data_IF_895789728689
#
_entry.id   IF_895789728689
#
_cell.length_a   1.000
_cell.length_b   1.000
_cell.length_c   1.000
_cell.angle_alpha   90.00
_cell.angle_beta   90.00
_cell.angle_gamma   90.00
#
_symmetry.space_group_name_H-M   'P 1'
#
loop_
_entity.id
_entity.type
_entity.pdbx_description
1 polymer ?
#
# COMPACT_ATOMS: atom_id res chain seq x y z
N UNK A 1 29.37 26.51 19.68
CA UNK A 1 30.44 25.28 18.89
C UNK A 1 29.14 24.40 18.52
N UNK A 2 29.03 24.34 17.38
CA UNK A 2 28.86 23.75 16.37
C UNK A 2 29.33 22.13 16.37
N UNK A 3 29.36 21.13 17.09
CA UNK A 3 29.29 19.92 17.03
C UNK A 3 28.64 19.18 16.84
N UNK A 4 28.98 18.42 15.14
CA UNK A 4 27.66 18.01 14.88
C UNK A 4 27.98 16.44 15.57
N UNK A 5 26.16 15.93 15.69
CA UNK A 5 26.40 14.68 16.79
C UNK A 5 27.28 13.21 15.95
N UNK A 6 27.77 13.22 17.01
CA UNK A 6 28.60 11.74 16.17
C UNK A 6 27.55 10.35 16.05
N UNK A 7 27.84 9.71 15.04
CA UNK A 7 26.48 8.08 14.73
C UNK A 7 25.50 8.93 14.98
N UNK A 8 24.97 10.04 14.32
CA UNK A 8 23.39 10.69 13.68
C UNK A 8 23.89 10.67 12.28
N UNK A 9 22.44 10.32 11.90
CA UNK A 9 22.77 11.21 10.32
C UNK A 9 21.87 12.17 10.59
N UNK A 10 21.93 13.63 11.13
CA UNK A 10 21.47 14.62 10.38
C UNK A 10 21.30 15.12 9.49
N UNK A 11 20.23 16.35 8.81
CA UNK A 11 19.63 16.14 7.86
C UNK A 11 20.40 17.17 6.82
N UNK A 12 21.96 17.43 7.42
CA UNK A 12 22.59 18.08 6.56
C UNK A 12 23.47 16.63 5.99
N UNK A 13 23.43 15.78 6.36
CA UNK A 13 24.03 14.66 6.10
C UNK A 13 22.93 13.73 5.34
N UNK A 14 23.50 12.94 4.02
CA UNK A 14 22.51 12.42 3.09
C UNK A 14 21.26 13.45 2.38
N UNK A 15 22.33 14.03 1.53
CA UNK A 15 21.88 14.76 0.22
C UNK A 15 22.56 15.21 -1.23
N UNK A 16 23.51 14.03 -1.29
CA UNK A 16 23.90 13.79 -2.79
C UNK A 16 23.75 12.77 -3.24
N UNK A 17 23.43 12.98 -4.95
CA UNK A 17 23.05 12.18 -5.59
C UNK A 17 23.06 10.55 -5.50
N UNK A 18 23.92 9.79 -4.87
CA UNK A 18 24.45 8.91 -4.22
C UNK A 18 23.81 8.16 -3.27
N UNK A 19 23.18 9.16 -2.16
CA UNK A 19 22.53 8.93 -1.09
C UNK A 19 20.80 8.43 -1.58
N UNK A 20 20.38 8.77 -3.12
CA UNK A 20 18.72 8.97 -2.57
C UNK A 20 18.28 7.50 -2.78
N UNK A 21 18.80 6.65 -3.52
CA UNK A 21 18.43 5.66 -3.43
C UNK A 21 18.42 4.69 -2.54
N UNK A 22 18.48 4.95 -1.54
CA UNK A 22 18.66 4.87 0.53
C UNK A 22 17.26 5.05 0.81
N UNK A 23 17.18 6.27 0.22
CA UNK A 23 15.77 6.97 0.84
C UNK A 23 14.45 5.92 -0.02
N UNK A 24 14.74 5.48 -0.97
CA UNK A 24 13.81 4.73 -2.08
C UNK A 24 14.16 3.68 -1.59
N UNK A 25 14.65 2.57 -0.97
CA UNK A 25 15.13 1.61 -0.94
C UNK A 25 14.12 1.58 0.38
N UNK A 26 14.88 2.84 1.50
CA UNK A 26 13.99 2.74 2.91
C UNK A 26 12.63 2.49 2.61
N UNK A 27 11.92 3.08 1.93
CA UNK A 27 10.62 3.21 1.86
C UNK A 27 9.89 1.64 1.29
N UNK A 28 10.89 1.11 0.22
CA UNK A 28 10.05 -0.32 -0.29
C UNK A 28 10.49 -1.30 1.18
N UNK A 29 11.00 -1.04 1.95
CA UNK A 29 11.63 -1.70 3.04
C UNK A 29 10.72 -1.90 4.21
N UNK A 30 9.98 -0.70 4.73
CA UNK A 30 9.16 -0.49 5.53
C UNK A 30 7.58 -1.34 4.94
N UNK A 31 7.64 -1.36 3.73
CA UNK A 31 6.20 -1.90 3.27
C UNK A 31 6.11 -3.58 3.91
N UNK A 32 7.10 -4.11 3.21
CA UNK A 32 7.36 -5.63 4.03
C UNK A 32 7.85 -5.91 5.66
N UNK A 33 8.25 -4.40 5.82
CA UNK A 33 9.12 -4.64 7.26
C UNK A 33 7.41 -4.34 8.71
N UNK A 34 6.62 -4.91 8.44
CA UNK A 34 5.73 -4.63 9.22
C UNK A 34 5.39 -5.66 10.46
N UNK A 35 5.86 -5.61 11.59
CA UNK A 35 5.57 -6.46 12.55
C UNK A 35 4.31 -6.64 12.90
N UNK A 36 3.11 -6.58 12.59
CA UNK A 36 1.97 -6.98 12.56
C UNK A 36 1.18 -7.78 12.42
N UNK A 37 0.61 -8.65 11.93
CA UNK A 37 -0.16 -9.16 11.88
C UNK A 37 -2.03 -8.52 10.78
N UNK A 38 -2.23 -7.28 11.14
CA UNK A 38 -2.99 -6.49 10.62
C UNK A 38 -2.22 -5.47 9.28
N UNK A 39 -1.51 -5.79 8.94
CA UNK A 39 -1.00 -5.45 7.79
C UNK A 39 -1.95 -4.95 6.92
N UNK A 40 -1.71 -3.58 6.20
CA UNK A 40 -2.74 -2.74 5.80
C UNK A 40 -3.08 -3.47 4.78
N UNK A 41 -2.09 -3.95 3.71
CA UNK A 41 -1.42 -5.06 2.45
C UNK A 41 -2.30 -6.45 2.89
N UNK A 42 -2.56 -6.86 4.29
CA UNK A 42 -2.86 -8.13 3.87
C UNK A 42 -4.79 -7.85 3.87
N UNK A 43 -5.03 -8.47 3.01
CA UNK A 43 -6.66 -8.67 3.02
C UNK A 43 -7.63 -9.66 3.72
N UNK A 44 -7.24 -10.11 4.86
CA UNK A 44 -7.75 -11.75 5.22
C UNK A 44 -8.17 -10.76 6.28
N UNK A 45 -7.84 -10.14 7.06
CA UNK A 45 -8.29 -9.92 8.40
C UNK A 45 -9.52 -8.53 7.82
N UNK A 46 -8.76 -7.49 6.71
CA UNK A 46 -9.65 -6.07 6.49
C UNK A 46 -10.56 -6.18 5.61
N UNK A 47 -10.58 -7.68 4.18
CA UNK A 47 -11.37 -7.63 3.54
C UNK A 47 -12.06 -9.28 4.14
N UNK A 48 -11.63 -9.99 3.70
CA UNK A 48 -12.33 -11.51 3.81
C UNK A 48 -13.25 -12.43 5.16
N UNK A 49 -12.29 -11.59 6.30
CA UNK A 49 -13.17 -12.15 7.42
C UNK A 49 -13.93 -11.24 7.52
N UNK A 50 -14.32 -9.91 7.34
CA UNK A 50 -15.39 -9.31 7.10
C UNK A 50 -16.55 -9.38 6.37
N UNK A 51 -15.75 -9.83 5.16
CA UNK A 51 -16.93 -10.37 3.81
C UNK A 51 -17.51 -11.84 4.67
N UNK A 52 -18.13 -12.29 3.49
CA UNK A 52 -19.01 -13.82 3.37
C UNK A 52 -17.79 -14.79 2.84
N UNK A 53 -16.77 -14.58 2.39
CA UNK A 53 -15.52 -15.09 2.18
C UNK A 53 -15.04 -16.08 3.20
N UNK A 54 -14.84 -15.77 4.42
CA UNK A 54 -14.23 -16.49 5.76
C UNK A 54 -15.05 -16.46 7.18
N UNK A 55 -14.59 -17.65 8.02
CA UNK A 55 -14.81 -17.12 9.36
C UNK A 55 -13.26 -16.76 9.95
N UNK A 56 -13.25 -16.52 10.89
CA UNK A 56 -12.03 -15.49 11.51
C UNK A 56 -10.87 -16.77 11.86
N UNK A 57 -11.88 -17.82 12.57
CA UNK A 57 -10.78 -19.00 12.89
C UNK A 57 -10.00 -19.08 14.20
N UNK A 58 -9.28 -19.25 14.35
CA UNK A 58 -8.48 -19.37 15.49
C UNK A 58 -8.47 -20.89 16.72
N UNK A 59 -8.12 -20.41 17.34
CA UNK A 59 -8.18 -21.43 18.64
C UNK A 59 -9.96 -21.08 19.33
N UNK A 60 -10.58 -20.09 18.73
CA UNK A 60 -12.12 -20.01 19.48
C UNK A 60 -12.32 -18.60 19.09
N UNK A 61 -13.71 -18.50 19.87
CA UNK A 61 -13.86 -17.01 19.59
C UNK A 61 -13.31 -15.94 20.40
N UNK A 62 -12.51 -16.15 20.92
CA UNK A 62 -11.81 -15.49 21.90
C UNK A 62 -9.79 -14.97 21.58
N UNK A 63 -10.20 -15.89 20.54
CA UNK A 63 -8.71 -15.72 20.00
C UNK A 63 -8.58 -14.27 19.17
N UNK A 64 -7.86 -14.04 19.78
CA UNK A 64 -8.16 -12.52 18.54
C UNK A 64 -9.10 -11.69 19.13
N UNK A 65 -9.49 -12.03 20.79
CA UNK A 65 -10.11 -11.07 21.67
C UNK A 65 -11.16 -9.59 21.38
N UNK A 66 -11.42 -8.89 21.39
CA UNK A 66 -11.78 -7.48 21.46
C UNK A 66 -11.69 -6.94 19.96
N UNK A 67 -10.46 -7.21 19.27
CA UNK A 67 -10.27 -7.16 17.64
C UNK A 67 -11.10 -8.03 16.48
N UNK A 68 -9.90 -9.12 16.29
CA UNK A 68 -11.04 -9.65 14.85
C UNK A 68 -12.38 -10.32 14.84
N UNK A 69 -12.73 -10.78 16.44
CA UNK A 69 -13.95 -11.57 16.44
C UNK A 69 -15.52 -10.16 16.59
N UNK A 70 -14.49 -9.39 16.65
CA UNK A 70 -15.72 -7.83 16.65
C UNK A 70 -15.84 -7.29 15.15
N UNK A 71 -14.90 -7.41 14.44
CA UNK A 71 -14.74 -7.15 13.46
C UNK A 71 -15.43 -8.24 12.35
N UNK A 72 -15.07 -9.11 12.53
CA UNK A 72 -16.32 -10.75 11.93
C UNK A 72 -17.66 -10.24 12.20
N UNK A 73 -17.99 -10.24 13.53
CA UNK A 73 -19.41 -10.30 13.60
C UNK A 73 -20.07 -8.57 13.73
N UNK A 74 -19.28 -7.73 13.23
CA UNK A 74 -19.53 -6.45 13.30
C UNK A 74 -20.17 -5.79 14.93
N UNK A 75 -19.51 -6.88 16.11
CA UNK A 75 -20.48 -6.67 17.69
C UNK A 75 -19.53 -5.91 18.37
N UNK A 76 -19.70 -5.11 19.34
CA UNK A 76 -19.17 -4.52 19.71
C UNK A 76 -17.70 -3.45 19.66
N UNK A 77 -17.71 -2.86 17.84
CA UNK A 77 -16.66 -2.48 17.55
C UNK A 77 -16.99 -0.85 18.37
N UNK A 78 -15.63 -0.31 18.28
CA UNK A 78 -15.32 0.76 18.96
C UNK A 78 -13.98 1.70 18.37
N UNK A 79 -13.72 2.86 18.11
CA UNK A 79 -13.23 3.42 17.48
C UNK A 79 -11.62 2.76 18.18
N UNK A 80 -11.20 2.60 19.08
CA UNK A 80 -10.09 2.25 19.90
C UNK A 80 -10.04 0.88 19.60
N UNK A 81 -10.44 0.51 18.82
CA UNK A 81 -10.01 -1.26 18.68
C UNK A 81 -8.88 -1.14 17.83
N UNK A 82 -8.10 -2.49 18.06
CA UNK A 82 -6.43 -2.43 17.87
C UNK A 82 -5.90 -2.86 16.56
N UNK A 83 -7.15 -3.73 15.92
CA UNK A 83 -7.14 -4.07 14.13
C UNK A 83 -6.75 -2.77 13.44
N UNK A 84 -7.58 -1.52 14.24
CA UNK A 84 -7.19 -0.84 12.75
C UNK A 84 -6.12 0.75 13.24
N UNK A 85 -5.57 0.29 14.32
CA UNK A 85 -4.49 1.79 15.28
C UNK A 85 -3.32 1.37 14.60
N UNK A 86 -2.81 -0.31 14.75
CA UNK A 86 -1.65 -0.19 13.81
C UNK A 86 -1.52 0.06 11.99
N UNK A 87 -2.67 -0.50 11.28
CA UNK A 87 -2.22 -0.28 10.01
C UNK A 87 -2.77 1.54 9.77
N UNK A 88 -3.06 2.28 10.66
CA UNK A 88 -3.28 3.55 10.20
C UNK A 88 -1.78 4.06 10.57
N UNK A 89 -1.36 3.52 11.64
CA UNK A 89 0.25 4.29 12.31
C UNK A 89 1.47 3.63 11.11
N UNK A 90 1.14 2.47 10.69
CA UNK A 90 2.13 1.94 9.85
C UNK A 90 2.38 2.44 8.36
N UNK A 91 1.12 2.87 8.08
CA UNK A 91 0.79 3.25 6.85
C UNK A 91 1.21 4.75 6.80
N UNK A 92 0.83 5.85 7.54
CA UNK A 92 1.90 7.28 7.94
C UNK A 92 3.09 7.16 8.06
N UNK A 93 3.63 6.23 8.50
CA UNK A 93 5.32 5.95 8.26
C UNK A 93 5.99 5.89 6.93
N UNK A 94 5.12 4.55 6.23
CA UNK A 94 5.33 4.31 4.84
C UNK A 94 5.05 5.93 4.01
N UNK A 95 4.17 6.58 4.05
CA UNK A 95 3.89 7.97 3.46
C UNK A 95 4.89 9.12 4.06
N UNK A 96 5.09 9.09 5.05
CA UNK A 96 6.01 10.23 5.15
C UNK A 96 7.70 9.62 4.89
N UNK A 97 8.41 8.36 4.64
CA UNK A 97 9.36 7.81 3.88
C UNK A 97 9.19 8.24 2.73
N UNK A 98 8.25 8.15 1.37
CA UNK A 98 7.49 8.41 0.43
C UNK A 98 8.08 9.97 0.31
N UNK A 99 7.01 10.66 1.09
CA UNK A 99 7.52 12.39 1.28
C UNK A 99 8.99 12.72 1.46
N UNK A 100 9.73 11.99 2.46
CA UNK A 100 10.88 12.38 2.72
C UNK A 100 11.84 12.15 1.62
N UNK A 101 11.36 11.33 0.89
CA UNK A 101 12.44 10.43 -0.54
C UNK A 101 11.80 11.79 -1.82
N UNK A 102 11.10 12.17 -1.53
CA UNK A 102 10.53 13.44 -2.76
C UNK A 102 11.15 14.32 -2.51
N UNK A 103 11.40 15.21 -1.31
CA UNK A 103 11.43 16.31 -1.14
C UNK A 103 13.14 15.94 -1.35
N UNK A 104 13.83 15.05 -0.87
CA UNK A 104 15.51 15.06 -0.85
C UNK A 104 15.49 14.73 -2.62
N UNK A 105 15.11 14.22 -3.28
CA UNK A 105 15.19 13.81 -5.14
C UNK A 105 14.85 15.11 -5.60
N UNK A 106 13.59 15.77 -5.09
CA UNK A 106 13.44 17.33 -6.08
C UNK A 106 14.69 18.57 -5.66
N UNK A 107 15.12 18.17 -4.67
CA UNK A 107 17.08 18.88 -4.92
C UNK A 107 18.17 18.66 -5.41
N UNK A 108 17.88 17.67 -5.76
CA UNK A 108 19.06 17.08 -6.69
C UNK A 108 18.61 17.47 -8.32
N UNK A 109 19.77 17.82 -9.05
CA UNK A 109 19.61 18.11 -10.62
C UNK A 109 18.90 16.71 -11.63
N UNK A 110 18.59 16.98 -12.52
CA UNK A 110 17.88 15.42 -12.96
C UNK A 110 19.46 15.06 -14.06
N UNK A 111 20.42 16.24 -14.23
CA UNK A 111 21.59 15.42 -14.60
C UNK A 111 23.15 14.80 -13.55
N UNK A 112 22.57 15.28 -12.05
CA UNK A 112 23.59 14.38 -11.16
C UNK A 112 22.57 13.03 -10.93
N UNK A 113 21.54 13.08 -11.10
CA UNK A 113 20.53 11.64 -10.94
C UNK A 113 19.66 11.16 -11.69
N UNK A 114 19.92 10.63 -12.89
CA UNK A 114 18.60 10.38 -14.26
C UNK A 114 17.94 9.74 -14.24
N UNK A 115 18.13 8.97 -12.61
CA UNK A 115 17.01 7.73 -12.41
C UNK A 115 15.70 8.84 -11.97
N UNK A 116 16.04 10.29 -11.26
CA UNK A 116 15.18 11.02 -10.29
C UNK A 116 13.96 11.15 -10.67
N UNK A 117 13.54 10.78 -11.91
CA UNK A 117 11.94 11.42 -12.76
C UNK A 117 11.24 9.96 -11.90
N UNK A 118 11.93 8.83 -12.28
CA UNK A 118 11.56 7.32 -12.37
C UNK A 118 11.86 7.31 -10.68
N UNK A 119 12.19 7.79 -9.99
CA UNK A 119 12.16 7.42 -8.42
C UNK A 119 10.94 7.90 -8.00
N UNK A 120 11.41 9.26 -8.14
CA UNK A 120 9.78 10.15 -7.47
C UNK A 120 8.41 9.19 -8.21
N UNK A 121 8.23 8.77 -9.53
CA UNK A 121 7.14 8.29 -9.53
C UNK A 121 6.84 7.05 -9.15
N UNK A 122 7.60 6.10 -8.47
CA UNK A 122 7.83 4.89 -7.75
C UNK A 122 7.51 5.34 -6.44
N UNK A 123 8.18 6.49 -6.14
CA UNK A 123 7.26 6.83 -4.30
C UNK A 123 6.09 7.53 -4.49
N UNK A 124 5.78 8.44 -5.57
CA UNK A 124 4.36 8.56 -5.66
C UNK A 124 3.31 7.56 -5.77
N UNK A 125 3.86 6.50 -6.34
CA UNK A 125 3.15 5.37 -6.58
C UNK A 125 2.56 4.72 -4.97
N UNK A 126 3.67 3.93 -4.76
CA UNK A 126 3.50 3.98 -3.11
C UNK A 126 2.88 4.56 -2.21
N UNK A 127 2.98 6.08 -2.04
CA UNK A 127 2.03 7.02 -1.29
C UNK A 127 0.83 7.04 -1.80
N UNK A 128 0.64 6.84 -2.71
CA UNK A 128 -0.68 6.91 -3.68
C UNK A 128 -1.07 5.34 -3.12
N UNK A 129 -0.98 4.25 -3.62
CA UNK A 129 -1.04 3.07 -3.12
C UNK A 129 -1.85 2.42 -1.35
N UNK A 130 -0.87 3.23 -0.57
CA UNK A 130 -0.95 3.43 0.78
C UNK A 130 -2.16 4.66 1.50
N UNK A 131 -2.44 5.55 0.57
CA UNK A 131 -3.54 6.62 0.92
C UNK A 131 -4.79 5.84 0.06
N UNK A 132 -4.82 5.18 -0.77
CA UNK A 132 -5.60 4.39 -1.14
C UNK A 132 -6.36 2.83 -0.05
N UNK A 133 -5.39 1.71 0.40
CA UNK A 133 -5.85 1.17 1.31
C UNK A 133 -5.90 1.86 2.32
N UNK A 134 -5.93 3.20 3.00
CA UNK A 134 -6.38 4.20 4.01
C UNK A 134 -7.92 4.40 4.18
N UNK A 135 -7.99 5.03 2.40
CA UNK A 135 -9.49 5.26 1.66
C UNK A 135 -10.51 4.54 1.96
N UNK A 136 -9.90 3.06 1.85
CA UNK A 136 -10.95 1.84 1.72
C UNK A 136 -11.00 1.43 2.96
N UNK A 137 -10.43 1.81 4.17
CA UNK A 137 -10.59 1.42 5.78
C UNK A 137 -11.48 2.17 6.65
N UNK A 138 -11.40 3.31 6.03
CA UNK A 138 -11.60 4.89 6.92
C UNK A 138 -12.50 5.54 6.04
N UNK A 139 -12.44 5.95 4.90
CA UNK A 139 -13.46 6.85 4.04
C UNK A 139 -12.75 8.30 3.63
N UNK A 140 -12.65 8.36 4.65
CA UNK A 140 -11.74 10.34 5.03
C UNK A 140 -10.69 9.55 5.65
N UNK A 141 -9.94 10.50 5.53
CA UNK A 141 -7.96 9.91 6.11
C UNK A 141 -7.11 11.58 5.91
N UNK A 142 -6.77 12.03 6.84
CA UNK A 142 -5.53 13.21 6.32
C UNK A 142 -4.68 12.97 4.96
N UNK A 143 -4.63 13.54 3.92
CA UNK A 143 -4.03 13.16 3.02
C UNK A 143 -2.78 13.94 3.13
N UNK A 144 -1.44 13.36 3.22
CA UNK A 144 -0.15 14.03 3.37
C UNK A 144 0.48 13.69 2.46
N UNK A 145 1.03 14.90 1.74
CA UNK A 145 2.12 14.83 0.16
C UNK A 145 3.58 15.26 0.80
N UNK A 146 4.25 15.67 0.27
CA UNK A 146 5.72 15.94 0.16
C UNK A 146 5.54 17.65 0.33
N UNK A 147 4.18 18.16 0.02
CA UNK A 147 4.31 19.31 0.62
C UNK A 147 3.72 19.98 2.11
N UNK A 148 3.90 19.21 2.63
CA UNK A 148 2.95 18.90 3.97
C UNK A 148 4.51 19.03 4.96
N UNK A 149 4.94 20.08 5.09
CA UNK A 149 6.58 20.01 6.09
C UNK A 149 5.93 20.92 7.38
N UNK A 150 7.01 20.94 8.24
CA UNK A 150 6.98 21.54 9.81
C UNK A 150 7.01 20.58 10.67
N UNK A 151 6.67 21.55 11.76
CA UNK A 151 6.49 20.22 13.05
C UNK A 151 5.02 19.83 12.98
N UNK A 152 5.06 18.89 14.38
CA UNK A 152 4.26 17.91 14.77
C UNK A 152 2.72 18.99 14.48
N UNK A 153 2.62 20.09 14.81
CA UNK A 153 1.67 20.82 14.79
C UNK A 153 0.99 21.15 13.46
N UNK A 154 1.61 21.96 12.62
CA UNK A 154 1.21 20.92 11.10
C UNK A 154 1.17 19.79 10.01
N UNK A 155 1.50 18.78 11.12
CA UNK A 155 0.71 17.62 10.60
C UNK A 155 -0.36 17.31 11.37
N UNK A 156 -0.31 17.71 12.63
CA UNK A 156 -1.88 17.70 13.17
C UNK A 156 -3.05 18.41 13.22
N UNK A 157 -2.96 19.43 12.18
CA UNK A 157 -3.71 20.62 11.58
C UNK A 157 -4.49 19.99 9.82
N UNK A 158 -3.89 19.00 9.96
CA UNK A 158 -4.53 18.38 8.89
C UNK A 158 -5.78 17.43 8.87
N UNK A 159 -6.73 17.66 8.09
CA UNK A 159 -8.51 17.33 9.15
C UNK A 159 -8.13 16.18 7.81
N UNK A 160 -9.22 15.26 8.36
CA UNK A 160 -9.50 13.87 7.84
C UNK A 160 -10.42 14.39 7.34
N UNK A 161 -11.31 15.20 7.33
CA UNK A 161 -12.34 16.22 6.29
C UNK A 161 -12.19 17.30 5.75
N UNK A 162 -12.10 17.79 4.89
CA UNK A 162 -11.63 19.11 4.36
C UNK A 162 -13.42 19.90 4.21
N UNK A 163 -13.57 20.88 5.41
CA UNK A 163 -14.91 20.90 5.04
C UNK A 163 -15.50 21.89 3.72
N UNK A 164 -14.31 22.54 3.08
CA UNK A 164 -14.52 23.18 1.78
C UNK A 164 -14.66 22.02 0.69
N UNK A 165 -14.66 21.10 0.94
CA UNK A 165 -15.31 19.60 -0.19
C UNK A 165 -16.72 19.27 -0.16
N UNK A 166 -17.55 19.03 -0.83
CA UNK A 166 -18.82 18.18 0.15
C UNK A 166 -19.00 16.94 0.34
N UNK A 167 -18.17 15.80 -0.17
CA UNK A 167 -17.44 15.25 0.06
C UNK A 167 -16.86 14.63 0.05
N UNK A 168 -15.89 13.08 -0.03
CA UNK A 168 -14.83 12.49 -0.35
C UNK A 168 -14.04 12.40 -0.99
N UNK A 169 -14.49 12.62 -2.82
CA UNK A 169 -14.06 12.36 -3.63
C UNK A 169 -12.70 13.59 -4.46
N UNK A 170 -12.59 14.60 -3.24
CA UNK A 170 -11.61 15.22 -3.07
C UNK A 170 -10.06 14.43 -3.21
N UNK A 171 -10.73 13.66 -1.97
CA UNK A 171 -9.46 12.67 -1.26
C UNK A 171 -8.79 11.52 -2.72
N UNK A 172 -9.98 10.88 -3.42
CA UNK A 172 -9.77 10.20 -4.53
C UNK A 172 -9.16 10.76 -6.10
N UNK A 173 -9.63 12.00 -5.72
CA UNK A 173 -8.82 12.99 -7.17
C UNK A 173 -7.06 13.24 -6.60
N UNK A 174 -6.62 13.23 -5.30
CA UNK A 174 -5.61 13.24 -4.80
C UNK A 174 -4.76 11.71 -4.91
N UNK A 175 -5.65 10.74 -4.98
CA UNK A 175 -4.26 9.82 -4.54
C UNK A 175 -4.76 9.64 -6.54
N UNK A 176 -5.70 9.63 -7.20
CA UNK A 176 -5.60 9.40 -8.93
C UNK A 176 -4.40 10.30 -9.58
N UNK A 177 -4.58 11.32 -8.70
CA UNK A 177 -3.46 12.11 -9.61
C UNK A 177 -1.94 11.94 -9.10
N UNK A 178 -1.44 11.47 -8.17
CA UNK A 178 -0.46 10.32 -7.40
C UNK A 178 0.15 9.05 -8.46
N UNK A 179 -1.00 8.07 -9.09
CA UNK A 179 -0.65 7.32 -9.60
C UNK A 179 -0.72 7.84 -11.35
N UNK A 180 -1.17 9.00 -11.69
CA UNK A 180 -1.23 9.42 -12.95
C UNK A 180 0.30 10.08 -13.20
N UNK A 181 1.05 10.55 -12.31
CA UNK A 181 2.46 11.04 -12.44
C UNK A 181 3.23 10.27 -12.35
N UNK A 182 3.06 8.91 -11.56
CA UNK A 182 3.68 7.92 -11.49
C UNK A 182 3.79 6.94 -13.23
N UNK A 183 2.33 6.77 -13.61
CA UNK A 183 2.40 7.08 -15.21
C UNK A 183 3.45 7.10 -15.84
N UNK A 184 3.42 8.25 -15.76
CA UNK A 184 4.01 9.24 -16.63
C UNK A 184 5.88 9.20 -16.46
N UNK A 185 5.94 9.15 -14.96
CA UNK A 185 7.21 8.70 -15.23
C UNK A 185 8.18 7.18 -14.89
N UNK A 186 7.41 6.61 -15.18
CA UNK A 186 7.93 5.39 -14.69
C UNK A 186 7.84 4.55 -16.09
N UNK A 187 9.14 3.42 -15.78
CA UNK A 187 9.62 2.34 -17.69
C UNK A 187 8.30 1.65 -17.71
N UNK A 188 8.39 0.60 -18.68
CA UNK A 188 6.81 0.22 -19.46
C UNK A 188 7.65 -1.56 -18.62
N UNK A 189 8.91 -1.11 -18.05
CA UNK A 189 9.44 -2.96 -17.01
C UNK A 189 10.73 -2.18 -16.59
N UNK A 190 11.03 -2.37 -15.40
CA UNK A 190 12.22 -2.35 -14.48
C UNK A 190 12.71 -3.47 -14.83
N UNK A 191 14.60 -2.98 -14.79
CA UNK A 191 15.38 -4.28 -14.24
C UNK A 191 15.37 -4.99 -12.81
N UNK A 192 14.69 -4.46 -11.75
CA UNK A 192 15.01 -5.14 -10.02
C UNK A 192 12.92 -5.52 -10.14
N UNK A 193 12.63 -6.53 -10.26
CA UNK A 193 10.87 -7.01 -10.89
C UNK A 193 10.05 -6.64 -9.54
N UNK A 194 10.71 -5.80 -8.74
CA UNK A 194 10.04 -5.76 -7.12
C UNK A 194 9.57 -4.35 -7.71
N UNK A 195 10.23 -3.65 -8.04
CA UNK A 195 9.68 -2.32 -7.84
C UNK A 195 9.11 -2.13 -9.00
N UNK A 196 7.89 -0.77 -8.65
CA UNK A 196 6.62 -0.33 -9.32
C UNK A 196 7.44 -0.27 -11.12
N UNK A 197 6.68 -0.35 -11.85
CA UNK A 197 6.35 -0.08 -13.43
C UNK A 197 5.34 0.38 -13.77
N UNK A 198 5.24 1.41 -14.58
CA UNK A 198 4.23 1.62 -15.75
C UNK A 198 2.69 1.21 -15.63
N UNK A 199 2.68 -0.31 -16.10
CA UNK A 199 1.72 -1.28 -16.11
C UNK A 199 0.88 -1.23 -14.69
N UNK A 200 1.40 -1.81 -13.08
CA UNK A 200 1.05 -1.33 -12.04
C UNK A 200 0.73 -0.10 -11.48
N UNK A 201 1.06 1.36 -12.31
CA UNK A 201 0.48 2.38 -12.39
C UNK A 201 -0.76 2.90 -13.07
N UNK A 202 -0.81 2.35 -14.24
CA UNK A 202 -1.88 2.23 -14.93
C UNK A 202 -3.39 1.14 -14.60
N UNK A 203 -3.08 0.08 -13.91
CA UNK A 203 -3.69 -0.48 -13.03
C UNK A 203 -4.43 0.00 -11.62
N UNK A 204 -3.61 0.55 -11.07
CA UNK A 204 -4.50 1.28 -9.93
C UNK A 204 -4.64 2.80 -10.34
N UNK A 205 -4.47 2.87 -11.74
CA UNK A 205 -5.52 4.32 -11.88
C UNK A 205 -6.65 3.50 -12.73
N UNK A 206 -7.12 2.96 -13.21
CA UNK A 206 -7.95 2.22 -13.29
C UNK A 206 -8.92 1.99 -12.34
N UNK A 207 -8.37 1.12 -11.43
CA UNK A 207 -8.70 0.84 -9.83
C UNK A 207 -9.68 2.32 -9.25
N UNK A 208 -8.81 2.74 -9.36
CA UNK A 208 -8.95 4.16 -8.69
C UNK A 208 -10.20 5.21 -8.82
N UNK A 209 -10.62 5.17 -10.45
CA UNK A 209 -11.30 5.43 -11.21
C UNK A 209 -13.03 4.61 -11.10
N UNK A 210 -12.53 3.25 -10.82
CA UNK A 210 -13.35 2.68 -10.21
C UNK A 210 -14.11 2.41 -9.16
N UNK A 211 -13.39 3.15 -7.92
CA UNK A 211 -13.88 3.56 -6.84
C UNK A 211 -14.55 4.46 -6.67
N UNK A 212 -13.94 5.86 -7.49
CA UNK A 212 -14.54 7.12 -7.83
C UNK A 212 -16.14 6.69 -8.65
N UNK A 213 -16.43 6.14 -9.10
CA UNK A 213 -17.46 5.97 -10.03
C UNK A 213 -18.80 5.91 -8.74
N UNK A 214 -18.48 5.29 -8.01
CA UNK A 214 -19.20 5.04 -6.71
C UNK A 214 -19.50 5.42 -5.78
N UNK A 215 -20.48 7.11 -5.95
CA UNK A 215 -20.69 8.18 -5.04
C UNK A 215 -21.45 7.58 -4.06
N UNK A 216 -20.78 7.96 -2.60
CA UNK A 216 -21.33 7.50 -1.61
C UNK A 216 -22.17 8.63 -0.62
N UNK A 217 -23.04 8.35 -0.35
CA UNK A 217 -23.47 9.65 1.36
C UNK A 217 -22.80 9.10 2.53
N UNK A 218 -23.27 10.20 3.33
CA UNK A 218 -22.38 9.65 4.45
C UNK A 218 -23.19 8.54 5.39
N UNK A 219 -23.69 7.63 5.05
CA UNK A 219 -24.45 6.44 5.17
C UNK A 219 -23.70 5.29 4.47
N UNK A 220 -23.11 5.50 4.10
CA UNK A 220 -22.21 4.70 2.79
C UNK A 220 -22.78 3.93 1.76
N UNK A 221 -23.98 4.75 1.44
CA UNK A 221 -24.99 3.97 0.09
C UNK A 221 -24.76 4.89 -1.01
N UNK A 222 -24.28 3.59 -1.93
CA UNK A 222 -24.10 4.54 -3.03
C UNK A 222 -25.26 5.09 -3.69
N UNK A 223 -25.69 6.58 -3.82
CA UNK A 223 -26.29 7.19 -4.39
C UNK A 223 -26.19 8.01 -6.00
N UNK A 224 -25.25 7.28 -6.44
CA UNK A 224 -24.88 7.53 -8.18
C UNK A 224 -23.70 6.67 -8.53
N UNK A 225 -23.53 6.09 -9.79
CA UNK A 225 -23.11 5.81 -10.37
C UNK A 225 -22.20 6.45 -11.85
N UNK A 226 -21.06 7.08 -11.34
CA UNK A 226 -20.81 8.21 -12.76
C UNK A 226 -20.12 7.26 -13.61
N UNK A 227 -20.99 7.02 -15.01
CA UNK A 227 -20.61 6.46 -16.10
C UNK A 227 -19.21 7.03 -16.48
N UNK A 228 -18.86 8.51 -16.47
CA UNK A 228 -18.09 8.62 -16.86
C UNK A 228 -16.31 8.64 -16.51
N UNK A 229 -16.47 8.61 -15.37
CA UNK A 229 -15.03 7.81 -14.73
C UNK A 229 -15.00 6.25 -14.87
N UNK A 230 -16.35 5.23 -15.29
CA UNK A 230 -16.08 4.37 -15.56
C UNK A 230 -15.56 4.10 -17.11
N UNK A 231 -15.72 5.29 -18.31
CA UNK A 231 -15.54 5.35 -19.34
C UNK A 231 -14.16 5.49 -19.47
N UNK A 232 -13.38 6.78 -18.16
CA UNK A 232 -12.22 6.76 -18.62
C UNK A 232 -11.46 5.40 -17.74
N UNK A 233 -12.10 4.94 -16.79
CA UNK A 233 -11.20 3.94 -16.24
C UNK A 233 -10.96 2.79 -17.17
N UNK A 234 -11.89 2.53 -18.49
CA UNK A 234 -11.99 1.66 -19.70
C UNK A 234 -11.24 1.83 -20.67
N UNK A 235 -10.66 3.12 -20.67
CA UNK A 235 -9.06 3.70 -21.74
C UNK A 235 -7.64 3.06 -21.28
N UNK A 236 -7.67 3.02 -19.18
CA UNK A 236 -6.74 2.05 -18.66
C UNK A 236 -6.73 0.85 -18.68
N UNK A 237 -7.73 0.60 -18.38
CA UNK A 237 -8.18 -1.41 -18.75
C UNK A 237 -7.60 -1.65 -19.65
N UNK A 238 -7.87 -1.25 -20.73
CA UNK A 238 -8.07 -1.42 -22.57
C UNK A 238 -5.84 -1.45 -22.72
N UNK A 239 -5.52 -0.43 -21.94
CA UNK A 239 -4.00 -0.02 -22.09
C UNK A 239 -3.05 -1.75 -21.72
N UNK A 240 -4.43 -1.85 -20.33
CA UNK A 240 -3.43 -3.17 -20.09
C UNK A 240 -4.05 -4.45 -21.04
N UNK A 241 -5.16 -4.67 -21.20
CA UNK A 241 -5.38 -5.65 -22.01
C UNK A 241 -4.80 -5.64 -23.42
N UNK A 242 -4.68 -4.28 -23.92
CA UNK A 242 -4.40 -4.70 -25.24
C UNK A 242 -2.66 -5.10 -25.63
N UNK A 243 -1.80 -5.39 -24.06
CA UNK A 243 -0.84 -5.87 -23.46
C UNK A 243 -0.67 -7.53 -23.22
N UNK A 244 -1.94 -7.93 -23.66
CA UNK A 244 -2.11 -9.68 -23.06
C UNK A 244 -1.46 -10.49 -24.00
N UNK A 245 -0.71 -11.23 -23.00
CA UNK A 245 0.15 -12.20 -23.60
C UNK A 245 1.72 -11.58 -24.21
N UNK A 246 1.58 -10.55 -23.82
CA UNK A 246 3.00 -9.57 -23.90
C UNK A 246 4.09 -9.69 -22.43
N UNK A 247 3.81 -8.82 -22.03
CA UNK A 247 4.08 -7.87 -20.64
C UNK A 247 3.25 -8.78 -19.32
N UNK A 248 1.73 -8.42 -19.86
CA UNK A 248 0.33 -8.78 -18.99
C UNK A 248 -0.11 -10.32 -19.44
N UNK A 249 -0.76 -10.86 -18.67
CA UNK A 249 -1.65 -12.21 -18.80
C UNK A 249 -1.66 -13.18 -17.82
N UNK A 250 -2.52 -13.97 -18.14
CA UNK A 250 -3.41 -15.08 -17.29
C UNK A 250 -2.18 -16.00 -16.85
N UNK A 251 -2.16 -16.87 -15.83
CA UNK A 251 -1.24 -17.68 -15.82
C UNK A 251 -1.85 -18.68 -16.69
N UNK A 252 -1.25 -19.71 -16.98
CA UNK A 252 -1.84 -21.24 -17.39
C UNK A 252 -2.26 -21.70 -16.40
N UNK A 253 -2.44 -21.97 -15.08
CA UNK A 253 -2.51 -22.50 -14.21
C UNK A 253 -2.83 -21.75 -13.05
N UNK A 254 -4.18 -21.33 -12.71
CA UNK A 254 -4.24 -20.44 -11.22
C UNK A 254 -3.43 -20.36 -10.55
N UNK A 255 -3.21 -21.78 -10.17
CA UNK A 255 -2.43 -21.77 -8.73
C UNK A 255 -1.15 -21.33 -8.80
N UNK A 256 -0.55 -21.55 -9.93
CA UNK A 256 1.13 -20.59 -10.32
C UNK A 256 0.94 -19.09 -9.14
N UNK A 257 -0.14 -18.51 -8.99
CA UNK A 257 -0.45 -17.03 -8.46
C UNK A 257 0.04 -17.60 -7.00
N UNK A 258 0.04 -18.23 -5.99
CA UNK A 258 -0.12 -18.92 -4.96
C UNK A 258 1.28 -19.58 -4.39
N UNK A 259 1.96 -19.69 -5.23
CA UNK A 259 3.40 -20.39 -5.11
C UNK A 259 4.29 -19.44 -5.73
N UNK A 260 4.88 -19.66 -3.66
CA UNK A 260 6.29 -19.13 -4.01
C UNK A 260 7.90 -19.12 -4.75
N UNK A 261 7.52 -20.48 -5.91
CA UNK A 261 8.43 -20.49 -6.80
C UNK A 261 7.71 -20.01 -8.03
N UNK A 262 6.81 -19.30 -8.38
CA UNK A 262 6.33 -18.32 -9.39
C UNK A 262 6.31 -17.22 -8.97
N UNK A 263 6.47 -16.36 -7.96
CA UNK A 263 6.63 -14.84 -6.91
C UNK A 263 7.36 -14.52 -8.39
N UNK A 264 6.91 -13.35 -9.05
CA UNK A 264 7.93 -12.36 -10.11
C UNK A 264 8.11 -12.96 -11.22
N UNK A 265 7.15 -14.55 -11.50
CA UNK A 265 7.71 -15.21 -12.83
C UNK A 265 6.70 -15.41 -13.45
N UNK A 266 5.22 -14.74 -13.02
CA UNK A 266 4.08 -14.81 -13.81
C UNK A 266 4.26 -13.51 -14.91
N UNK A 267 3.44 -13.30 -15.90
CA UNK A 267 2.50 -12.00 -16.24
C UNK A 267 0.99 -11.42 -15.79
N UNK A 268 0.68 -12.88 -14.45
CA UNK A 268 -0.58 -12.14 -13.86
C UNK A 268 0.00 -11.19 -12.55
N UNK A 269 1.41 -11.27 -12.63
CA UNK A 269 1.97 -10.54 -10.92
C UNK A 269 2.09 -9.14 -11.96
N UNK A 270 1.30 -8.22 -12.29
CA UNK A 270 1.56 -6.59 -12.61
C UNK A 270 2.38 -6.46 -11.44
N UNK A 271 1.72 -6.33 -10.05
CA UNK A 271 3.21 -6.05 -8.77
C UNK A 271 2.78 -6.26 -7.69
N UNK A 272 3.56 -6.65 -7.10
CA UNK A 272 4.03 -7.80 -5.91
C UNK A 272 4.66 -7.47 -4.45
N UNK A 273 3.90 -6.98 -3.49
CA UNK A 273 4.76 -6.95 -2.31
C UNK A 273 6.27 -8.06 -2.04
N UNK A 274 7.56 -7.59 -2.21
CA UNK A 274 8.57 -8.35 -1.95
C UNK A 274 9.16 -8.89 -0.63
N UNK A 275 8.75 -10.02 -0.33
CA UNK A 275 8.81 -10.87 0.95
C UNK A 275 10.33 -11.36 0.67
N UNK A 276 11.36 -11.83 1.60
CA UNK A 276 11.91 -12.79 1.47
C UNK A 276 12.25 -13.40 2.80
N UNK A 277 13.02 -14.71 1.99
CA UNK A 277 13.73 -15.34 3.26
C UNK A 277 15.12 -15.43 3.40
N UNK A 278 15.80 -15.92 4.20
CA UNK A 278 17.45 -16.07 4.21
C UNK A 278 18.19 -15.00 3.40
N UNK A 279 17.77 -13.92 4.04
CA UNK A 279 18.22 -12.67 3.17
C UNK A 279 19.54 -11.73 3.96
N UNK A 280 19.97 -12.51 4.92
CA UNK A 280 21.16 -12.23 5.69
C UNK A 280 20.29 -11.12 7.00
N UNK A 281 19.12 -10.80 6.72
CA UNK A 281 18.48 -9.87 8.03
C UNK A 281 18.52 -10.11 9.47
N UNK A 282 18.68 -9.52 10.43
CA UNK A 282 18.60 -9.86 11.71
C UNK A 282 17.00 -11.08 12.23
N UNK A 283 16.31 -10.46 11.58
CA UNK A 283 14.86 -11.08 11.20
C UNK A 283 14.77 -12.61 10.58
N UNK A 284 15.97 -12.75 9.85
CA UNK A 284 16.19 -14.31 8.94
C UNK A 284 15.11 -13.86 7.23
N UNK A 285 14.94 -12.74 7.53
CA UNK A 285 13.68 -12.55 6.15
C UNK A 285 13.26 -11.40 6.64
N UNK A 286 12.78 -10.90 5.36
CA UNK A 286 11.64 -9.70 5.43
C UNK A 286 10.47 -10.60 4.97
N UNK A 287 9.80 -11.41 6.00
CA UNK A 287 8.32 -12.12 5.85
C UNK A 287 7.45 -11.39 5.99
N UNK A 288 6.44 -12.30 5.24
CA UNK A 288 4.92 -11.86 5.41
C UNK A 288 4.44 -11.99 6.61
N UNK A 289 4.62 -10.87 7.89
CA UNK A 289 3.93 -11.45 9.05
C UNK A 289 2.14 -11.50 9.09
N UNK A 290 1.66 -10.59 8.36
CA UNK A 290 0.06 -10.75 8.15
C UNK A 290 -0.36 -11.77 7.66
N UNK A 291 0.55 -12.95 7.02
CA UNK A 291 -0.19 -14.17 6.90
C UNK A 291 -0.04 -15.26 7.92
N UNK A 292 0.71 -14.89 8.71
CA UNK A 292 1.63 -15.83 9.61
C UNK A 292 0.72 -16.69 10.39
N UNK A 293 -0.84 -16.18 10.49
CA UNK A 293 -1.58 -16.75 11.14
C UNK A 293 -2.68 -17.67 10.25
N UNK A 294 -2.85 -17.37 9.22
CA UNK A 294 -3.58 -17.98 8.13
C UNK A 294 -3.35 -19.99 7.69
N UNK A 295 -1.88 -20.16 8.37
CA UNK A 295 -1.71 -21.39 8.01
C UNK A 295 -2.45 -22.34 8.52
N UNK A 296 -3.21 -23.88 7.89
CA UNK A 296 -4.05 -24.55 8.51
C UNK A 296 -3.30 -25.12 9.39
N UNK A 297 -3.94 -25.61 10.95
CA UNK A 297 -3.37 -26.02 12.18
C UNK A 297 -2.78 -26.74 11.82
N UNK A 298 -1.62 -27.88 12.16
CA UNK A 298 -0.85 -28.70 12.17
C UNK A 298 -0.16 -28.92 10.82
N UNK A 299 -0.42 -27.70 9.67
CA UNK A 299 0.30 -28.23 8.50
C UNK A 299 1.94 -28.31 8.52
N UNK A 300 2.39 -29.38 7.83
CA UNK A 300 3.84 -29.21 8.36
C UNK A 300 4.64 -28.61 9.26
N UNK A 301 3.73 -29.68 10.16
CA UNK A 301 3.85 -29.58 12.01
C UNK A 301 4.26 -27.79 12.46
N UNK A 302 3.74 -26.70 11.98
CA UNK A 302 3.49 -25.41 12.64
C UNK A 302 2.20 -25.83 13.14
N UNK A 303 2.18 -25.36 15.05
CA UNK A 303 1.34 -25.89 15.51
C UNK A 303 0.25 -24.48 16.12
N UNK A 304 0.30 -23.49 15.36
CA UNK A 304 -0.19 -22.03 15.12
C UNK A 304 -1.15 -21.34 13.95
N UNK A 305 -2.21 -21.14 14.10
CA UNK A 305 -3.11 -21.03 14.95
C UNK A 305 -4.10 -20.98 13.76
N UNK A 306 -3.97 -21.51 12.98
CA UNK A 306 -5.59 -21.80 11.99
C UNK A 306 -6.46 -20.52 11.85
N UNK A 307 -6.13 -19.14 12.11
CA UNK A 307 -7.16 -17.98 11.07
C UNK A 307 -7.30 -18.11 9.83
N UNK A 308 -8.41 -17.66 9.32
CA UNK A 308 -8.87 -16.99 7.87
C UNK A 308 -9.21 -18.72 7.18
N UNK A 309 -10.49 -19.01 7.96
CA UNK A 309 -10.72 -20.29 7.74
C UNK A 309 -12.10 -20.59 6.60
N UNK A 310 -12.63 -21.62 5.63
CA UNK A 310 -13.69 -20.86 4.71
C UNK A 310 -15.07 -21.18 5.42
N UNK A 311 -15.80 -20.18 4.58
CA UNK A 311 -17.38 -19.78 5.44
C UNK A 311 -18.15 -21.34 4.89
#
# INVERSE_FOLDING_TARGET
MEVNPKQVLDEGLLNSPEDMEGFVTATYARITDIPSWDSPFSPWWSGSMRSDDSYKGGGGVWDGGDGWGFMETFVNLTANGWPIDYPWYVSYQIIQRSNTAIQKLNNIAEEDYPLKSVRIGEMKFIRAFVHFRLKQFFKYMPYIDENVVGSSGEFEAIPNKDAKFPNDQYLWERILSDFKDAENALPATQPEKGRVDKNAATAMIARTLMFMAYEQDDRHQVININKDRLTEALVYLNKITDQEGEKVGLCGNFGENFIHTSDNNTKESIWEIQYSIDDGSSTGGKINRGEGLNHPWNWGGFQCCGFHHIS
#
